data_IF_164257362917
#
_entry.id   IF_164257362917
#
_cell.length_a   1.000
_cell.length_b   1.000
_cell.length_c   1.000
_cell.angle_alpha   90.00
_cell.angle_beta   90.00
_cell.angle_gamma   90.00
#
_symmetry.space_group_name_H-M   'P 1'
#
loop_
_entity.id
_entity.type
_entity.pdbx_description
1 polymer ?
#
# COMPACT_ATOMS: atom_id res chain seq x y z
N UNK A 1 -21.73 -0.82 -11.44
CA UNK A 1 -22.23 -0.59 -10.34
C UNK A 1 -20.84 -0.30 -9.52
N UNK A 2 -20.31 0.68 -8.85
CA UNK A 2 -19.38 0.56 -8.59
C UNK A 2 -19.43 1.17 -7.23
N UNK A 3 -19.02 0.39 -6.27
CA UNK A 3 -18.98 0.47 -4.67
C UNK A 3 -17.92 1.48 -4.54
N UNK A 4 -18.37 2.69 -3.57
CA UNK A 4 -17.87 3.71 -2.62
C UNK A 4 -16.25 3.80 -2.59
N UNK A 5 -15.57 4.65 -2.80
CA UNK A 5 -14.04 4.69 -2.61
C UNK A 5 -13.72 4.58 -0.82
N UNK A 6 -14.84 5.00 -0.34
CA UNK A 6 -14.70 5.21 1.17
C UNK A 6 -14.80 3.62 1.86
N UNK A 7 -15.47 3.07 1.18
CA UNK A 7 -15.73 1.94 1.72
C UNK A 7 -14.77 0.41 1.18
N UNK A 8 -14.22 0.65 -0.16
CA UNK A 8 -13.01 0.30 -0.23
C UNK A 8 -11.65 0.44 0.42
N UNK A 9 -12.17 2.04 0.82
CA UNK A 9 -10.82 2.44 1.63
C UNK A 9 -10.67 2.07 3.04
N UNK A 10 -11.92 1.49 3.66
CA UNK A 10 -12.22 0.65 5.12
C UNK A 10 -11.37 -0.43 5.13
N UNK A 11 -12.46 -1.23 3.52
CA UNK A 11 -12.09 -2.84 3.58
C UNK A 11 -10.05 -2.89 3.28
N UNK A 12 -9.42 -1.96 2.63
CA UNK A 12 -7.95 -1.65 2.63
C UNK A 12 -7.07 -1.35 3.61
N UNK A 13 -7.96 -0.54 4.60
CA UNK A 13 -7.17 -0.28 6.22
C UNK A 13 -7.00 -1.41 6.58
N UNK A 14 -7.78 -2.94 6.41
CA UNK A 14 -8.01 -3.41 7.83
C UNK A 14 -7.71 -4.70 6.70
N UNK A 15 -7.42 -5.31 5.77
CA UNK A 15 -6.80 -6.00 4.74
C UNK A 15 -5.42 -5.49 4.61
N UNK A 16 -4.70 -4.27 4.26
CA UNK A 16 -3.47 -3.88 3.60
C UNK A 16 -2.41 -3.63 5.32
N UNK A 17 -2.68 -5.09 6.14
CA UNK A 17 -1.94 -5.13 7.42
C UNK A 17 -0.69 -6.30 7.90
N UNK A 18 -0.83 -6.97 6.36
CA UNK A 18 0.84 -7.79 6.08
C UNK A 18 1.87 -7.52 5.82
N UNK A 19 2.50 -8.21 5.26
CA UNK A 19 3.92 -7.87 4.80
C UNK A 19 4.29 -7.14 3.86
N UNK A 20 2.77 -6.55 3.23
CA UNK A 20 3.09 -5.42 2.04
C UNK A 20 2.56 -7.03 0.66
N UNK A 21 1.84 -8.51 0.70
CA UNK A 21 1.67 -8.71 -0.13
C UNK A 21 0.16 -8.51 -0.34
N UNK A 22 -0.23 -7.93 0.13
CA UNK A 22 -2.18 -7.63 0.14
C UNK A 22 -2.08 -6.36 -1.13
N UNK A 23 -1.06 -5.36 -0.59
CA UNK A 23 -1.23 -4.36 -1.39
C UNK A 23 -0.80 -4.31 -2.55
N UNK A 24 0.38 -5.25 -2.82
CA UNK A 24 0.44 -5.21 -3.65
C UNK A 24 -1.00 -6.22 -5.21
N UNK A 25 -0.81 -6.92 -4.66
CA UNK A 25 -2.06 -7.82 -5.08
C UNK A 25 -3.61 -6.89 -5.63
N UNK A 26 -3.84 -6.40 -4.88
CA UNK A 26 -4.51 -5.16 -4.95
C UNK A 26 -4.19 -4.28 -6.28
N UNK A 27 -3.19 -4.17 -6.40
CA UNK A 27 -2.62 -3.53 -7.40
C UNK A 27 -2.52 -4.21 -8.68
N UNK A 28 -2.83 -5.26 -9.19
CA UNK A 28 -2.92 -6.25 -10.50
C UNK A 28 -4.31 -6.61 -10.20
N UNK A 29 -5.51 -6.46 -9.61
CA UNK A 29 -6.64 -7.03 -9.72
C UNK A 29 -7.38 -6.39 -11.22
N UNK A 30 -7.81 -4.65 -10.59
CA UNK A 30 -8.35 -4.14 -11.93
C UNK A 30 -7.20 -2.45 -12.08
N UNK A 31 -7.96 -1.99 -13.21
CA UNK A 31 -7.32 -0.42 -13.15
C UNK A 31 -8.20 0.56 -11.69
N UNK A 32 -9.42 -0.02 -11.63
CA UNK A 32 -10.16 0.75 -10.75
C UNK A 32 -9.14 0.58 -9.10
N UNK A 33 -9.27 -0.84 -8.82
CA UNK A 33 -8.60 -1.01 -7.83
C UNK A 33 -7.74 -0.92 -7.52
N UNK A 34 -6.90 -0.41 -8.48
CA UNK A 34 -5.12 -0.37 -8.41
C UNK A 34 -5.18 1.14 -8.03
N UNK A 35 -5.91 2.05 -8.17
CA UNK A 35 -6.46 3.37 -7.96
C UNK A 35 -6.83 3.60 -6.56
N UNK A 36 -7.86 2.78 -6.26
CA UNK A 36 -8.15 2.99 -5.28
C UNK A 36 -7.64 2.59 -3.73
N UNK A 37 -6.71 1.27 -4.43
CA UNK A 37 -5.78 1.03 -3.04
C UNK A 37 -4.52 1.65 -2.98
N UNK A 38 -4.31 2.34 -3.83
CA UNK A 38 -2.89 3.13 -3.87
C UNK A 38 -2.20 3.62 -2.16
N UNK A 39 -3.25 4.14 -1.93
CA UNK A 39 -2.79 5.09 0.11
C UNK A 39 -2.79 3.77 0.80
N UNK A 40 -3.32 2.62 0.56
CA UNK A 40 -2.58 1.84 1.51
C UNK A 40 -1.47 0.33 1.15
N UNK A 41 -0.72 0.66 -0.16
CA UNK A 41 0.04 -0.04 -0.68
C UNK A 41 0.92 -0.10 0.05
N UNK A 42 1.30 0.79 0.98
CA UNK A 42 2.92 0.80 1.80
C UNK A 42 2.56 1.15 3.09
N UNK A 43 1.12 0.48 3.40
CA UNK A 43 0.60 0.78 4.99
C UNK A 43 1.21 0.01 5.74
N UNK A 44 1.68 -1.24 5.45
CA UNK A 44 2.57 -2.81 6.29
C UNK A 44 2.97 -2.82 5.39
N UNK A 45 4.09 -2.89 5.67
CA UNK A 45 5.79 -3.72 4.77
C UNK A 45 6.90 -4.19 6.17
N UNK A 46 6.82 -5.61 5.39
CA UNK A 46 8.32 -6.32 6.19
C UNK A 46 9.59 -5.92 5.09
N UNK A 47 10.85 -5.61 5.45
CA UNK A 47 11.39 -5.45 4.72
C UNK A 47 13.15 -5.67 5.34
N UNK A 48 13.54 -6.58 4.09
CA UNK A 48 14.67 -6.93 4.57
C UNK A 48 15.96 -5.96 4.62
N UNK A 49 17.52 -6.22 4.86
CA UNK A 49 18.13 -5.30 4.53
C UNK A 49 18.66 -4.82 3.68
N UNK A 50 18.74 -5.79 2.49
CA UNK A 50 18.94 -5.11 1.21
C UNK A 50 18.17 -4.65 0.79
N UNK A 51 16.49 -4.41 1.00
CA UNK A 51 15.65 -3.86 0.06
C UNK A 51 15.31 -2.25 1.16
N UNK A 52 15.69 -1.85 2.30
CA UNK A 52 15.68 -1.01 2.55
C UNK A 52 16.17 0.45 1.87
N UNK A 53 17.72 0.11 1.38
CA UNK A 53 18.05 1.58 0.02
C UNK A 53 16.84 1.41 -0.88
N UNK A 54 16.63 0.92 -1.75
CA UNK A 54 15.50 0.64 -2.61
C UNK A 54 14.42 0.77 -2.19
N UNK A 55 13.80 1.10 -1.17
CA UNK A 55 12.44 1.33 -0.58
C UNK A 55 12.55 3.22 -0.09
N UNK A 56 13.78 3.09 0.60
CA UNK A 56 13.82 4.59 1.03
C UNK A 56 14.19 5.55 -0.10
N UNK A 57 14.57 5.02 -1.81
CA UNK A 57 14.47 6.04 -2.63
C UNK A 57 13.02 6.04 -3.49
N UNK A 58 12.35 5.23 -3.00
CA UNK A 58 10.98 4.40 -3.74
C UNK A 58 9.88 6.13 -2.94
N UNK A 59 9.94 5.98 -1.45
CA UNK A 59 9.47 7.04 -0.43
C UNK A 59 9.73 8.29 -0.97
N UNK A 60 11.22 8.47 -0.72
CA UNK A 60 11.23 9.96 -1.45
C UNK A 60 10.56 10.08 -2.57
N UNK A 61 10.72 9.59 -3.63
CA UNK A 61 9.94 10.05 -4.76
C UNK A 61 7.86 10.28 -4.81
N UNK A 62 7.68 9.36 -3.39
CA UNK A 62 6.13 9.39 -3.27
C UNK A 62 5.65 10.37 -2.77
N UNK A 63 4.61 11.28 -3.36
CA UNK A 63 4.08 12.45 -2.74
C UNK A 63 3.06 11.89 -1.19
N UNK A 64 3.30 13.11 -0.35
CA UNK A 64 3.36 13.01 1.11
C UNK A 64 2.05 12.49 1.31
N UNK A 65 0.87 12.38 1.44
CA UNK A 65 -0.50 11.51 0.76
C UNK A 65 -0.03 10.34 0.79
N UNK A 66 0.79 9.74 0.03
CA UNK A 66 0.70 8.41 -0.12
C UNK A 66 2.25 7.63 0.54
N UNK A 67 2.69 8.08 1.63
CA UNK A 67 3.38 7.67 2.27
C UNK A 67 3.32 7.38 4.08
N UNK A 68 1.85 6.85 3.75
CA UNK A 68 1.53 6.15 5.17
C UNK A 68 2.01 4.78 5.31
N UNK A 69 3.02 4.91 6.12
CA UNK A 69 3.32 3.41 6.60
C UNK A 69 2.69 3.45 8.08
N UNK A 70 2.07 2.33 8.90
CA UNK A 70 1.84 2.07 9.91
C UNK A 70 2.38 1.11 10.55
N UNK A 71 2.82 -0.19 9.91
CA UNK A 71 3.42 -1.15 9.99
C UNK A 71 4.99 -0.87 9.33
N UNK A 72 6.14 -1.05 10.13
CA UNK A 72 7.49 -1.44 9.27
C UNK A 72 8.39 -2.39 9.88
N UNK A 73 8.00 -3.92 9.31
CA UNK A 73 9.39 -4.78 10.08
C UNK A 73 10.38 -4.98 9.24
N UNK A 74 11.40 -5.17 9.98
CA UNK A 74 13.23 -5.35 9.70
C UNK A 74 13.00 -6.47 9.71
#
# INVERSE_FOLDING_TARGET
KNCPTEIWGRIFSLACVDDGFTGRSLSRVSRYIMEASKPYKYQCLAVKDHQLRPLALVFKKLPTDKRRVRCLFL
#
